data_IF_855198250052
#
_entry.id   IF_855198250052
#
_cell.length_a   1.000
_cell.length_b   1.000
_cell.length_c   1.000
_cell.angle_alpha   90.00
_cell.angle_beta   90.00
_cell.angle_gamma   90.00
#
_symmetry.space_group_name_H-M   'P 1'
#
loop_
_entity.id
_entity.type
_entity.pdbx_description
1 polymer ?
#
# COMPACT_ATOMS: atom_id res chain seq x y z
N UNK A 1 -3.61 5.32 -12.97
CA UNK A 1 -3.87 3.46 -12.61
C UNK A 1 -2.52 3.24 -11.56
N UNK A 2 -3.58 2.43 -10.57
CA UNK A 2 -3.39 2.03 -9.88
C UNK A 2 -2.89 0.33 -9.60
N UNK A 3 -1.45 0.04 -9.89
CA UNK A 3 -1.07 -1.26 -9.44
C UNK A 3 -1.20 -1.91 -8.48
N UNK A 4 -1.31 -3.14 -7.95
CA UNK A 4 -1.60 -3.61 -6.13
C UNK A 4 -1.17 -4.96 -6.36
N UNK A 5 0.18 -5.30 -5.98
CA UNK A 5 0.98 -6.72 -5.53
C UNK A 5 1.33 -7.13 -4.30
N UNK A 6 0.59 -7.82 -3.89
CA UNK A 6 0.65 -8.71 -2.40
C UNK A 6 1.07 -10.05 -2.29
N UNK A 7 2.60 -10.06 -2.09
CA UNK A 7 3.24 -11.67 -1.96
C UNK A 7 3.63 -12.10 -0.26
N UNK A 8 2.25 -12.58 0.00
CA UNK A 8 2.70 -13.03 1.46
C UNK A 8 3.71 -14.01 1.97
N UNK A 9 4.26 -14.69 0.95
CA UNK A 9 5.21 -15.44 1.49
C UNK A 9 6.25 -15.03 1.02
N UNK A 10 6.87 -14.22 0.29
CA UNK A 10 7.89 -13.33 0.42
C UNK A 10 7.66 -12.06 1.02
N UNK A 11 6.53 -11.80 1.68
CA UNK A 11 6.42 -10.28 2.34
C UNK A 11 6.74 -9.68 1.89
N UNK A 12 6.30 -9.25 0.79
CA UNK A 12 6.51 -8.36 -0.28
C UNK A 12 5.30 -7.66 -0.69
N UNK A 13 5.08 -6.50 -0.59
CA UNK A 13 3.92 -5.81 -1.24
C UNK A 13 4.41 -4.40 -2.11
N UNK A 14 3.97 -4.13 -3.04
CA UNK A 14 4.23 -3.47 -4.14
C UNK A 14 3.07 -3.00 -4.77
N UNK A 15 3.31 -2.00 -4.62
CA UNK A 15 2.26 -0.74 -5.27
C UNK A 15 2.65 0.16 -6.37
N UNK A 16 2.16 0.86 -7.41
CA UNK A 16 2.16 1.68 -8.15
C UNK A 16 1.30 2.59 -8.14
N UNK A 17 1.60 3.71 -8.31
CA UNK A 17 0.84 4.93 -7.70
C UNK A 17 1.19 6.23 -8.67
N UNK A 18 0.05 6.54 -9.84
CA UNK A 18 0.41 8.43 -10.36
C UNK A 18 0.63 9.48 -9.11
N UNK A 19 -0.43 9.56 -8.15
CA UNK A 19 -0.21 10.61 -7.24
C UNK A 19 -0.71 9.80 -5.69
N UNK A 20 0.37 10.36 -4.75
CA UNK A 20 0.05 10.02 -3.22
C UNK A 20 1.10 11.23 -2.41
N UNK A 21 1.06 10.91 -1.11
CA UNK A 21 1.13 11.90 -0.14
C UNK A 21 1.44 10.56 0.99
N UNK A 22 3.15 11.08 1.57
CA UNK A 22 3.18 10.46 2.32
C UNK A 22 2.92 11.34 3.59
N UNK A 23 3.01 12.05 3.90
CA UNK A 23 2.97 13.31 4.68
C UNK A 23 2.25 14.54 3.74
N UNK A 24 1.63 15.35 4.19
CA UNK A 24 0.50 17.14 3.64
C UNK A 24 1.48 17.63 2.68
N UNK A 25 2.82 17.60 3.13
CA UNK A 25 3.87 18.59 2.32
C UNK A 25 4.65 17.86 1.40
N UNK A 26 4.59 16.00 1.15
CA UNK A 26 5.58 14.96 0.15
C UNK A 26 4.32 14.48 -0.93
N UNK A 27 3.98 15.20 -1.92
CA UNK A 27 3.42 14.38 -3.07
C UNK A 27 4.85 13.62 -3.69
N UNK A 28 3.96 12.35 -3.86
CA UNK A 28 5.10 11.73 -4.50
C UNK A 28 3.99 11.59 -6.21
N UNK A 29 5.10 11.74 -7.16
CA UNK A 29 4.27 11.55 -8.23
C UNK A 29 4.94 10.34 -9.21
N UNK A 30 3.97 9.30 -9.86
CA UNK A 30 4.86 8.60 -10.62
C UNK A 30 5.86 7.56 -9.42
N UNK A 31 5.28 6.87 -8.24
CA UNK A 31 6.19 6.54 -7.85
C UNK A 31 5.83 4.65 -7.64
N UNK A 32 6.50 3.76 -7.45
CA UNK A 32 6.63 3.03 -6.55
C UNK A 32 6.89 2.87 -5.52
N UNK A 33 6.46 2.15 -4.34
CA UNK A 33 6.18 2.14 -3.36
C UNK A 33 6.54 0.51 -2.69
N UNK A 34 7.52 -0.02 -2.15
CA UNK A 34 7.66 -1.69 -1.86
C UNK A 34 7.45 -1.59 0.06
N UNK A 35 6.84 -1.87 -0.04
CA UNK A 35 6.86 -2.81 1.74
C UNK A 35 7.60 -3.95 1.58
N UNK A 36 7.84 -4.32 2.46
CA UNK A 36 9.25 -5.79 2.90
C UNK A 36 9.62 -5.84 4.37
N UNK A 37 9.75 -7.04 4.43
CA UNK A 37 10.54 -7.44 5.76
C UNK A 37 9.54 -7.30 6.76
N UNK A 38 7.88 -7.50 6.80
CA UNK A 38 6.99 -7.00 8.05
C UNK A 38 7.29 -8.20 8.94
N UNK A 39 7.06 -8.21 10.04
CA UNK A 39 6.70 -9.41 11.35
C UNK A 39 5.00 -9.83 11.09
N UNK A 40 4.47 -9.04 11.10
CA UNK A 40 2.96 -8.92 11.10
C UNK A 40 2.06 -8.58 9.63
N UNK A 41 1.18 -8.95 9.48
CA UNK A 41 0.18 -7.90 8.40
C UNK A 41 -1.31 -8.76 8.89
N UNK A 42 -1.80 -7.24 9.86
CA UNK A 42 -3.47 -7.60 9.84
C UNK A 42 -4.10 -6.73 8.13
N UNK A 43 -5.26 -7.64 7.65
CA UNK A 43 -5.81 -7.06 6.62
C UNK A 43 -6.98 -7.24 7.18
N UNK A 44 -7.89 -6.18 6.61
CA UNK A 44 -9.59 -6.17 6.98
C UNK A 44 -10.06 -5.43 5.51
N UNK A 45 -11.20 -6.34 5.43
CA UNK A 45 -11.62 -5.29 4.14
C UNK A 45 -13.62 -5.83 4.51
N UNK A 46 -14.31 -4.57 3.65
CA UNK A 46 -15.76 -4.80 4.35
C UNK A 46 -16.19 -4.41 2.48
N UNK A 47 -17.09 -5.76 2.10
CA UNK A 47 -17.59 -5.70 0.94
C UNK A 47 -19.28 -5.68 1.02
N UNK A 48 -20.01 -4.76 0.52
CA UNK A 48 -21.54 -4.53 1.07
C UNK A 48 -22.13 -5.35 0.75
N UNK A 49 -21.76 -6.97 0.31
CA UNK A 49 -22.62 -7.95 0.15
C UNK A 49 -22.33 -8.76 0.94
N UNK A 50 -20.77 -8.74 1.80
CA UNK A 50 -20.15 -10.43 2.75
C UNK A 50 -20.02 -9.10 4.30
N UNK A 51 -20.43 -8.14 4.08
CA UNK A 51 -19.67 -7.69 5.29
C UNK A 51 -18.09 -7.45 5.91
N UNK A 52 -17.54 -7.51 6.85
CA UNK A 52 -16.28 -7.67 7.30
C UNK A 52 -15.61 -8.98 7.35
N UNK A 53 -14.61 -9.11 6.37
CA UNK A 53 -13.71 -10.50 6.01
C UNK A 53 -12.21 -10.13 5.89
N UNK A 54 -11.49 -11.24 6.37
CA UNK A 54 -10.10 -11.33 7.00
C UNK A 54 -9.71 -12.07 5.40
N UNK A 55 -8.92 -10.67 4.50
CA UNK A 55 -8.49 -11.35 3.08
C UNK A 55 -7.38 -12.29 2.79
N UNK A 56 -6.66 -12.80 2.57
CA UNK A 56 -6.10 -14.16 2.38
C UNK A 56 -5.33 -13.89 1.31
N UNK A 57 -5.98 -12.88 0.12
CA UNK A 57 -5.60 -12.50 -1.40
C UNK A 57 -6.01 -11.12 -1.49
N UNK A 58 -5.50 -10.45 -1.64
CA UNK A 58 -6.18 -9.07 -2.48
C UNK A 58 -7.16 -9.32 -3.58
N UNK A 59 -8.31 -8.96 -3.47
CA UNK A 59 -8.81 -8.92 -4.78
C UNK A 59 -7.10 -8.12 -6.40
N UNK A 60 -7.25 -8.61 -7.64
CA UNK A 60 -6.38 -7.69 -8.45
C UNK A 60 -6.58 -6.36 -8.67
N UNK A 61 -7.96 -6.12 -8.29
CA UNK A 61 -8.78 -4.77 -8.32
C UNK A 61 -8.97 -3.97 -7.05
N UNK A 62 -7.74 -3.39 -6.51
CA UNK A 62 -7.77 -1.91 -5.79
C UNK A 62 -8.01 -0.74 -6.34
N UNK A 63 -8.66 -0.02 -6.40
CA UNK A 63 -9.51 1.11 -7.51
C UNK A 63 -9.04 2.23 -6.95
N UNK A 64 -8.22 3.29 -7.63
CA UNK A 64 -7.98 4.48 -8.11
C UNK A 64 -7.71 5.71 -6.60
N UNK A 65 -8.27 4.87 -5.41
CA UNK A 65 -7.90 5.74 -4.56
C UNK A 65 -7.18 4.95 -3.29
N UNK A 66 -5.84 5.35 -2.98
CA UNK A 66 -4.89 4.76 -1.85
C UNK A 66 -4.03 5.44 -1.30
N UNK A 67 -4.69 5.49 0.69
CA UNK A 67 -4.27 6.35 1.58
C UNK A 67 -2.67 5.47 2.48
N UNK A 68 -1.87 6.26 2.24
CA UNK A 68 -0.72 6.14 3.20
C UNK A 68 -0.84 6.60 4.82
N UNK A 69 -0.22 5.97 5.49
CA UNK A 69 0.36 6.74 6.85
C UNK A 69 1.39 5.71 7.41
N UNK A 70 2.05 6.60 7.75
CA UNK A 70 3.16 6.22 8.25
C UNK A 70 3.48 6.39 10.04
N UNK A 71 2.98 5.61 11.01
CA UNK A 71 3.01 6.09 12.26
C UNK A 71 4.17 5.98 13.52
N UNK A 72 4.08 7.28 14.08
CA UNK A 72 5.44 7.25 14.62
C UNK A 72 6.17 5.88 15.66
N UNK A 73 5.43 4.67 15.45
CA UNK A 73 5.38 3.61 16.48
C UNK A 73 5.69 2.46 15.31
N UNK A 74 6.42 3.10 14.19
CA UNK A 74 6.66 1.81 12.67
C UNK A 74 5.96 1.04 12.37
N UNK A 75 4.63 1.15 12.42
CA UNK A 75 3.72 0.94 11.81
C UNK A 75 3.79 1.88 10.48
N UNK A 76 2.78 0.99 9.91
CA UNK A 76 2.36 1.97 7.88
C UNK A 76 1.29 1.04 7.60
N UNK A 77 0.38 1.94 7.50
CA UNK A 77 -1.54 1.60 7.26
C UNK A 77 -1.51 2.31 5.48
N UNK A 78 -2.01 1.16 4.72
CA UNK A 78 -2.29 1.22 3.58
C UNK A 78 -4.37 0.98 3.70
N UNK A 79 -4.81 2.52 3.08
CA UNK A 79 -6.22 1.71 3.11
C UNK A 79 -6.72 2.23 1.26
N UNK A 80 -7.52 1.11 0.90
CA UNK A 80 -8.04 1.70 -0.29
C UNK A 80 -9.86 1.53 -0.73
N UNK A 81 -10.32 2.22 -1.72
CA UNK A 81 -11.61 1.88 -1.97
C UNK A 81 -11.87 0.46 -3.02
N UNK A 82 -13.01 -0.36 -2.77
CA UNK A 82 -12.82 -1.48 -4.06
C UNK A 82 -14.29 -0.60 -4.96
N UNK A 83 -14.01 -0.15 -5.75
CA UNK A 83 -15.40 0.74 -6.41
C UNK A 83 -15.91 -0.51 -6.98
N UNK A 84 -15.59 -1.51 -7.67
CA UNK A 84 -16.78 -2.50 -8.17
C UNK A 84 -16.95 -3.00 -7.16
N UNK A 85 -17.02 -3.69 -6.10
CA UNK A 85 -17.37 -4.27 -5.24
C UNK A 85 -17.80 -3.84 -3.66
N UNK A 86 -17.95 -2.27 -4.15
CA UNK A 86 -19.02 -1.15 -3.36
C UNK A 86 -18.17 -1.25 -1.56
N UNK A 87 -16.87 -1.05 -1.11
CA UNK A 87 -16.20 -1.54 -0.28
C UNK A 87 -14.95 -0.35 -0.17
N UNK A 88 -14.25 -1.07 0.95
CA UNK A 88 -13.05 -0.77 1.49
C UNK A 88 -11.98 -1.75 1.99
N UNK A 89 -10.64 -1.23 1.64
CA UNK A 89 -9.94 -2.49 2.12
C UNK A 89 -8.57 -1.71 3.21
N UNK A 90 -8.11 -2.13 4.24
CA UNK A 90 -7.31 -1.59 5.23
C UNK A 90 -6.47 -2.89 5.46
N UNK A 91 -4.62 -2.10 4.96
CA UNK A 91 -3.90 -3.43 5.61
C UNK A 91 -2.55 -2.74 6.44
N UNK A 92 -2.07 -3.15 7.68
CA UNK A 92 -1.60 -2.75 8.76
C UNK A 92 -0.26 -3.29 8.33
N UNK A 93 0.86 -2.64 7.85
CA UNK A 93 2.50 -3.54 8.62
C UNK A 93 2.61 -3.15 9.69
N UNK A 94 3.49 -4.03 10.19
CA UNK A 94 4.10 -3.62 11.46
C UNK A 94 5.74 -3.50 10.95
N UNK A 95 6.92 -3.03 11.78
CA UNK A 95 7.86 -2.91 11.27
C UNK A 95 8.54 -3.41 9.51
N UNK A 96 7.44 -2.57 8.86
CA UNK A 96 7.88 -2.78 7.39
C UNK A 96 8.91 -2.22 7.16
N UNK A 97 10.37 -2.31 6.45
CA UNK A 97 10.87 -1.85 5.56
C UNK A 97 10.25 -1.27 4.19
N UNK A 98 10.14 0.13 4.25
CA UNK A 98 10.00 0.97 2.48
C UNK A 98 11.09 0.96 1.92
N UNK A 99 10.40 1.27 0.64
CA UNK A 99 11.05 1.27 -0.54
C UNK A 99 10.46 2.29 -1.65
N UNK A 100 11.07 3.83 -1.81
CA UNK A 100 10.34 4.40 -3.04
C UNK A 100 11.45 4.62 -4.59
N UNK A 101 10.63 3.88 -5.80
CA UNK A 101 11.41 4.33 -6.50
C UNK A 101 10.30 4.99 -7.35
N UNK A 102 11.54 6.42 -7.97
CA UNK A 102 10.92 7.44 -9.02
C UNK A 102 10.68 6.94 -10.45
N UNK A 103 9.40 6.74 -11.32
CA UNK A 103 9.94 6.18 -12.40
C UNK A 103 10.13 7.33 -13.19
N UNK A 104 9.87 8.53 -13.11
CA UNK A 104 10.03 9.68 -14.38
C UNK A 104 11.10 9.99 -13.98
N UNK A 105 12.23 10.04 -13.31
CA UNK A 105 13.77 10.32 -13.42
C UNK A 105 14.74 9.52 -13.61
N UNK A 106 15.57 10.38 -15.18
CA UNK A 106 16.58 9.45 -14.96
C UNK A 106 18.19 10.08 -14.71
N UNK A 107 18.77 9.39 -14.20
CA UNK A 107 18.72 7.94 -13.29
C UNK A 107 17.40 7.51 -12.77
N UNK A 108 16.92 6.60 -12.55
CA UNK A 108 15.78 5.99 -11.40
C UNK A 108 16.23 6.54 -10.21
N UNK A 109 16.00 7.25 -9.16
CA UNK A 109 15.97 7.33 -7.83
C UNK A 109 15.20 6.50 -7.39
N UNK A 110 16.14 5.77 -6.02
CA UNK A 110 15.33 4.68 -4.76
C UNK A 110 15.57 5.45 -3.49
N UNK A 111 15.09 5.71 -3.33
CA UNK A 111 14.88 5.77 -1.56
C UNK A 111 14.61 4.89 -0.56
N UNK A 112 15.27 4.46 0.74
CA UNK A 112 15.15 3.49 1.71
C UNK A 112 14.57 4.30 2.90
N UNK A 113 13.21 3.97 3.75
CA UNK A 113 13.05 4.73 4.50
C UNK A 113 13.02 3.33 5.68
N UNK A 114 13.30 3.99 6.96
CA UNK A 114 13.28 3.06 8.14
C UNK A 114 12.17 3.45 8.95
N UNK A 115 10.95 3.77 9.52
CA UNK A 115 10.10 3.55 10.32
C UNK A 115 10.64 3.99 11.07
#
# INVERSE_FOLDING_TARGET
>A
MLAMVLDQNARRFVVGIEAAYIDPDVQLVGVRLELSAWSNLTLTAEVESQGHVTVDQLPSELSELCEFEMQPNGLIRVAGFLRQAHGWCEMTFQNPQMAVEYSMQQPLQRREYTP
#
